data_IF_818949587893
#
_entry.id   IF_818949587893
#
_cell.length_a   1.000
_cell.length_b   1.000
_cell.length_c   1.000
_cell.angle_alpha   90.00
_cell.angle_beta   90.00
_cell.angle_gamma   90.00
#
_symmetry.space_group_name_H-M   'P 1'
#
loop_
_entity.id
_entity.type
_entity.pdbx_description
1 polymer ?
#
# COMPACT_ATOMS: atom_id res chain seq x y z
N UNK A 1 19.21 -15.67 -24.66
CA UNK A 1 17.69 -15.89 -23.78
C UNK A 1 17.29 -14.79 -23.25
N UNK A 2 17.74 -13.77 -22.66
CA UNK A 2 17.94 -12.50 -22.01
C UNK A 2 16.99 -11.65 -23.30
N UNK A 3 17.57 -11.28 -24.86
CA UNK A 3 16.83 -10.30 -25.71
C UNK A 3 15.46 -10.92 -26.27
N UNK A 4 15.64 -12.36 -26.19
CA UNK A 4 14.00 -13.09 -26.35
C UNK A 4 13.39 -12.87 -25.16
N UNK A 5 13.07 -12.37 -24.08
CA UNK A 5 12.33 -12.57 -23.08
C UNK A 5 12.02 -10.86 -22.63
N UNK A 6 12.79 -10.10 -23.20
CA UNK A 6 13.24 -8.89 -22.62
C UNK A 6 13.27 -7.67 -23.89
N UNK A 7 13.02 -8.50 -25.05
CA UNK A 7 12.93 -7.37 -26.27
C UNK A 7 11.96 -6.56 -26.69
N UNK A 8 10.91 -6.55 -26.08
CA UNK A 8 9.89 -6.16 -26.05
C UNK A 8 10.01 -4.79 -25.22
N UNK A 9 10.41 -4.77 -23.77
CA UNK A 9 10.57 -4.16 -23.16
C UNK A 9 11.86 -3.58 -23.08
N UNK A 10 13.21 -4.02 -23.33
CA UNK A 10 14.00 -2.99 -24.11
C UNK A 10 13.71 -2.17 -25.23
N UNK A 11 13.16 -2.67 -26.40
CA UNK A 11 12.26 -1.54 -27.62
C UNK A 11 11.49 -0.95 -26.66
N UNK A 12 10.53 -1.08 -25.98
CA UNK A 12 10.19 0.07 -25.44
C UNK A 12 10.61 0.94 -24.73
N UNK A 13 11.26 0.78 -23.86
CA UNK A 13 12.23 1.96 -23.51
C UNK A 13 12.97 2.43 -23.99
N UNK A 14 13.71 2.29 -24.87
CA UNK A 14 14.16 2.80 -26.30
C UNK A 14 13.44 3.50 -26.81
N UNK A 15 12.60 3.03 -27.12
CA UNK A 15 11.29 4.02 -27.61
C UNK A 15 11.00 5.40 -27.03
N UNK A 16 10.57 5.02 -25.35
CA UNK A 16 10.68 6.07 -24.77
C UNK A 16 11.04 7.52 -24.52
N UNK A 17 12.71 6.84 -24.33
CA UNK A 17 13.61 7.74 -24.30
C UNK A 17 14.02 8.63 -25.44
N UNK A 18 13.90 8.08 -26.65
CA UNK A 18 13.98 8.45 -27.91
C UNK A 18 12.61 9.51 -27.66
N UNK A 19 11.46 9.54 -27.58
CA UNK A 19 10.00 10.66 -27.63
C UNK A 19 10.64 11.49 -26.52
N UNK A 20 10.80 10.66 -25.47
CA UNK A 20 11.41 11.98 -24.32
C UNK A 20 12.80 12.93 -25.25
N UNK A 21 13.75 12.55 -26.07
CA UNK A 21 14.59 13.44 -26.74
C UNK A 21 14.23 14.19 -27.30
N UNK A 22 13.24 13.57 -28.89
CA UNK A 22 12.74 14.47 -29.48
C UNK A 22 11.76 15.25 -29.08
N UNK A 23 11.09 15.34 -28.08
CA UNK A 23 10.17 15.83 -27.51
C UNK A 23 10.18 17.19 -26.81
N UNK A 24 11.43 17.23 -25.63
CA UNK A 24 12.36 18.24 -24.85
C UNK A 24 13.58 17.77 -24.51
N UNK A 25 13.96 17.55 -25.70
CA UNK A 25 15.88 17.67 -25.49
C UNK A 25 16.70 16.70 -24.63
N UNK A 26 17.62 16.97 -24.52
CA UNK A 26 18.48 15.80 -23.46
C UNK A 26 18.35 16.11 -21.85
N UNK A 27 17.69 17.18 -21.71
CA UNK A 27 17.33 17.22 -20.09
C UNK A 27 16.16 16.57 -19.74
N UNK A 28 15.25 16.06 -20.93
CA UNK A 28 14.26 15.58 -21.12
C UNK A 28 14.56 14.11 -20.88
N UNK A 29 15.14 13.82 -21.88
CA UNK A 29 15.92 12.13 -21.75
C UNK A 29 17.12 12.14 -20.31
N UNK A 30 17.51 13.08 -19.97
CA UNK A 30 17.84 12.30 -18.58
C UNK A 30 16.93 12.10 -17.12
N UNK A 31 15.85 13.27 -17.59
CA UNK A 31 14.72 13.28 -16.31
C UNK A 31 14.44 11.91 -16.89
N UNK A 32 13.72 11.16 -17.93
CA UNK A 32 13.21 10.22 -17.89
C UNK A 32 13.79 8.92 -17.74
N UNK A 33 14.90 8.78 -18.02
CA UNK A 33 16.15 7.90 -17.65
C UNK A 33 16.50 7.23 -15.84
N UNK A 34 16.90 8.84 -15.10
CA UNK A 34 16.74 8.94 -14.29
C UNK A 34 15.64 8.16 -13.12
N UNK A 35 14.22 8.92 -13.68
CA UNK A 35 13.22 8.27 -13.10
C UNK A 35 12.44 7.25 -13.54
N UNK A 36 12.93 6.41 -15.12
CA UNK A 36 12.70 4.81 -15.21
C UNK A 36 13.99 4.29 -13.95
N UNK A 37 14.97 4.51 -13.95
CA UNK A 37 15.63 3.78 -13.25
C UNK A 37 15.28 3.53 -11.16
N UNK A 38 14.84 5.35 -10.98
CA UNK A 38 14.10 5.30 -9.93
C UNK A 38 12.58 4.30 -9.48
N UNK A 39 11.88 4.35 -10.20
CA UNK A 39 10.75 3.73 -10.77
C UNK A 39 11.05 1.77 -11.07
N UNK A 40 11.63 1.62 -11.62
CA UNK A 40 12.00 0.08 -11.50
C UNK A 40 12.91 -0.24 -10.43
N UNK A 41 13.36 0.36 -9.67
CA UNK A 41 14.34 0.15 -8.84
C UNK A 41 13.39 0.17 -7.70
N UNK A 42 12.15 0.69 -6.89
CA UNK A 42 11.55 1.21 -6.47
C UNK A 42 10.22 0.09 -6.53
N UNK A 43 9.94 -0.13 -7.96
CA UNK A 43 8.92 -1.41 -7.62
C UNK A 43 9.56 -2.75 -7.98
N UNK A 44 10.70 -2.91 -7.67
CA UNK A 44 11.28 -4.32 -7.69
C UNK A 44 11.04 -5.34 -6.46
N UNK A 45 10.65 -4.36 -5.40
CA UNK A 45 11.06 -4.75 -3.98
C UNK A 45 9.50 -5.52 -3.57
N UNK A 46 8.60 -4.24 -4.21
CA UNK A 46 6.75 -4.59 -4.46
C UNK A 46 6.80 -5.98 -5.39
N UNK A 47 7.65 -5.94 -6.26
CA UNK A 47 7.57 -7.43 -7.00
C UNK A 47 7.74 -8.51 -6.81
N UNK A 48 9.15 -8.79 -5.87
CA UNK A 48 9.12 -9.47 -5.13
C UNK A 48 8.09 -10.17 -4.08
N UNK A 49 7.89 -9.60 -3.15
CA UNK A 49 6.89 -9.31 -2.30
C UNK A 49 5.54 -10.14 -2.81
N UNK A 50 4.79 -9.18 -4.48
CA UNK A 50 4.19 -9.70 -4.57
C UNK A 50 4.34 -11.15 -5.69
N UNK A 51 5.24 -11.11 -6.23
CA UNK A 51 5.38 -12.89 -6.79
C UNK A 51 5.65 -14.12 -5.86
N UNK A 52 5.41 -14.02 -4.51
CA UNK A 52 5.30 -14.73 -3.83
C UNK A 52 3.90 -15.13 -3.23
N UNK A 53 3.31 -13.77 -2.99
CA UNK A 53 1.50 -13.97 -2.82
C UNK A 53 1.25 -14.81 -4.08
N UNK A 54 1.31 -14.29 -4.94
CA UNK A 54 1.27 -14.56 -6.37
C UNK A 54 1.38 -16.14 -6.65
N UNK A 55 2.62 -16.93 -6.15
CA UNK A 55 2.41 -18.20 -6.23
C UNK A 55 1.34 -19.25 -5.49
N UNK A 56 0.85 -18.64 -4.18
CA UNK A 56 -0.07 -19.04 -3.65
C UNK A 56 -1.44 -18.99 -3.97
N UNK A 57 -1.56 -18.45 -4.95
CA UNK A 57 -3.34 -17.74 -5.67
C UNK A 57 -3.62 -18.71 -6.51
N UNK A 58 -4.80 -18.94 -6.97
CA UNK A 58 -5.42 -20.35 -7.70
C UNK A 58 -5.43 -19.05 -8.91
N UNK A 59 -5.33 -20.13 -10.15
CA UNK A 59 -4.87 -19.80 -11.84
C UNK A 59 -5.96 -18.69 -12.26
N UNK A 60 -6.59 -18.90 -11.56
CA UNK A 60 -7.86 -17.32 -11.97
C UNK A 60 -7.19 -16.39 -11.80
N UNK A 61 -6.91 -16.05 -9.99
CA UNK A 61 -6.43 -14.71 -9.63
C UNK A 61 -5.18 -14.37 -9.89
N UNK A 62 -4.66 -15.49 -10.36
CA UNK A 62 -3.11 -14.76 -10.83
C UNK A 62 -3.25 -14.72 -12.04
N UNK A 63 -3.79 -15.08 -13.21
CA UNK A 63 -4.34 -13.90 -14.63
C UNK A 63 -5.12 -13.16 -14.20
N UNK A 64 -6.06 -12.75 -13.25
CA UNK A 64 -6.30 -11.66 -13.09
C UNK A 64 -5.31 -10.06 -12.56
N UNK A 65 -4.54 -10.60 -11.47
CA UNK A 65 -3.49 -10.08 -11.40
C UNK A 65 -2.48 -9.34 -12.25
N UNK A 66 -1.65 -10.79 -13.12
CA UNK A 66 -1.05 -10.45 -13.82
C UNK A 66 -1.19 -9.60 -14.94
N UNK A 67 -2.85 -9.73 -15.23
CA UNK A 67 -3.45 -8.39 -16.25
C UNK A 67 -3.66 -7.24 -15.85
N UNK A 68 -4.64 -7.51 -15.45
CA UNK A 68 -5.54 -6.38 -14.69
C UNK A 68 -4.96 -5.63 -13.25
N UNK A 69 -4.76 -6.59 -12.90
CA UNK A 69 -3.94 -5.44 -11.34
C UNK A 69 -2.56 -4.79 -12.09
N UNK A 70 -1.59 -5.95 -12.57
CA UNK A 70 -0.06 -5.05 -12.96
C UNK A 70 -0.98 -3.85 -14.12
N UNK A 71 -2.10 -3.71 -14.64
CA UNK A 71 -2.41 -2.28 -15.87
C UNK A 71 -3.04 -1.02 -14.68
N UNK A 72 -4.18 -1.43 -14.17
CA UNK A 72 -4.05 -0.90 -12.83
C UNK A 72 -2.98 -0.16 -12.17
N UNK A 73 -2.22 -0.76 -11.73
CA UNK A 73 -1.20 -0.57 -10.14
C UNK A 73 -0.13 0.56 -11.57
N UNK A 74 0.18 0.39 -12.93
CA UNK A 74 1.12 1.22 -13.46
C UNK A 74 0.73 2.52 -14.14
N UNK A 75 -0.69 2.14 -14.91
CA UNK A 75 -1.39 2.97 -15.56
C UNK A 75 -2.44 3.49 -14.79
N UNK A 76 -3.12 3.00 -14.19
CA UNK A 76 -4.31 3.61 -13.50
C UNK A 76 -3.99 4.67 -12.42
N UNK A 77 -2.84 4.12 -11.37
CA UNK A 77 -2.27 4.84 -10.53
C UNK A 77 -1.43 5.71 -10.40
N UNK A 78 -0.81 5.67 -11.71
CA UNK A 78 0.34 6.77 -12.31
C UNK A 78 -0.33 7.86 -13.17
N UNK A 79 -1.02 7.21 -14.01
CA UNK A 79 -1.46 8.29 -15.18
C UNK A 79 -2.82 8.75 -15.34
N UNK A 80 -3.74 7.42 -14.76
CA UNK A 80 -5.38 7.87 -14.74
C UNK A 80 -5.99 8.24 -13.35
N UNK A 81 -5.12 8.25 -12.69
CA UNK A 81 -5.35 8.84 -11.50
C UNK A 81 -4.86 9.90 -10.92
N UNK A 82 -4.04 10.50 -11.11
CA UNK A 82 -3.89 12.20 -11.18
C UNK A 82 -4.34 13.05 -11.85
N UNK A 83 -4.74 12.48 -13.47
CA UNK A 83 -5.21 13.43 -14.57
C UNK A 83 -6.82 12.90 -13.79
N UNK A 84 -7.52 12.10 -13.24
CA UNK A 84 -9.10 12.25 -13.02
C UNK A 84 -8.69 13.68 -11.53
N UNK A 85 -7.93 12.90 -10.57
CA UNK A 85 -7.98 14.42 -9.40
C UNK A 85 -7.74 15.84 -10.29
N UNK A 86 -7.04 15.92 -10.91
CA UNK A 86 -6.81 17.54 -11.82
C UNK A 86 -8.31 17.58 -12.47
N UNK A 87 -8.75 16.41 -12.98
CA UNK A 87 -10.47 16.71 -14.03
C UNK A 87 -11.03 17.27 -13.16
N UNK A 88 -11.24 16.53 -11.31
CA UNK A 88 -12.22 16.53 -10.87
C UNK A 88 -12.03 17.73 -10.12
N UNK A 89 -10.73 18.02 -9.57
CA UNK A 89 -10.56 20.09 -9.08
C UNK A 89 -10.70 20.47 -9.64
N UNK A 90 -9.80 20.80 -10.98
CA UNK A 90 -10.42 21.88 -11.70
C UNK A 90 -11.58 22.00 -12.56
N UNK A 91 -12.67 21.17 -12.18
CA UNK A 91 -13.71 21.23 -12.93
C UNK A 91 -13.66 20.64 -14.57
N UNK A 92 -12.38 20.07 -15.21
CA UNK A 92 -12.35 19.93 -16.27
C UNK A 92 -12.73 18.56 -17.44
N UNK A 93 -13.11 18.76 -18.44
CA UNK A 93 -13.72 17.43 -18.97
C UNK A 93 -11.82 17.37 -19.04
N UNK A 94 -12.09 15.06 -19.21
CA UNK A 94 -10.77 14.37 -18.81
C UNK A 94 -9.78 14.66 -20.20
N UNK A 95 -10.30 15.14 -21.47
CA UNK A 95 -9.10 15.41 -22.67
C UNK A 95 -8.60 16.87 -22.03
N UNK A 96 -9.45 17.86 -21.56
CA UNK A 96 -8.77 19.01 -21.12
C UNK A 96 -7.69 19.06 -20.23
N UNK A 97 -7.87 18.13 -18.73
CA UNK A 97 -6.86 18.02 -18.07
C UNK A 97 -5.84 17.16 -18.87
N UNK A 98 -6.22 16.43 -19.91
CA UNK A 98 -4.78 15.82 -20.33
C UNK A 98 -4.64 16.92 -21.54
N UNK A 99 -4.57 18.18 -21.77
CA UNK A 99 -4.18 18.67 -23.04
C UNK A 99 -3.48 19.67 -21.32
N UNK A 100 -3.77 20.29 -20.69
CA UNK A 100 -3.45 20.69 -19.45
C UNK A 100 -2.14 20.17 -19.03
N UNK A 101 -2.02 18.63 -18.62
CA UNK A 101 -1.00 18.04 -18.64
C UNK A 101 0.47 18.53 -19.67
N UNK A 102 0.30 18.48 -20.53
CA UNK A 102 1.18 19.22 -21.88
C UNK A 102 1.56 19.94 -22.01
N UNK A 103 0.12 21.47 -21.94
CA UNK A 103 0.41 22.38 -22.31
C UNK A 103 0.73 23.10 -20.96
N UNK A 104 0.47 22.97 -20.14
CA UNK A 104 0.44 24.06 -18.67
C UNK A 104 0.99 22.96 -17.59
N UNK A 105 2.16 22.76 -17.76
CA UNK A 105 2.80 21.85 -16.96
C UNK A 105 2.75 22.12 -15.11
N UNK A 106 3.49 24.07 -15.38
CA UNK A 106 2.64 24.21 -13.59
C UNK A 106 1.81 24.71 -12.86
N UNK A 107 0.58 24.82 -13.94
CA UNK A 107 -0.78 24.99 -13.54
C UNK A 107 -1.28 23.85 -13.23
N UNK A 108 -1.16 22.61 -13.69
CA UNK A 108 -1.22 20.63 -13.55
C UNK A 108 -0.47 21.05 -12.19
N UNK A 109 0.63 21.52 -11.84
CA UNK A 109 1.75 21.01 -10.44
C UNK A 109 0.68 21.43 -9.47
N UNK A 110 0.23 23.19 -9.81
CA UNK A 110 -0.95 23.80 -9.04
C UNK A 110 -1.93 23.19 -8.54
N UNK A 111 -2.37 22.50 -9.44
CA UNK A 111 -3.75 21.89 -9.00
C UNK A 111 -3.39 20.44 -8.23
N UNK A 112 -1.85 19.97 -8.53
CA UNK A 112 -2.11 18.74 -8.07
C UNK A 112 -1.55 18.80 -6.55
N UNK A 113 -0.72 19.88 -6.09
CA UNK A 113 -0.52 20.49 -5.17
C UNK A 113 -1.49 20.78 -4.11
N UNK A 114 -2.55 21.43 -4.50
CA UNK A 114 -3.74 21.95 -3.58
C UNK A 114 -4.55 20.77 -3.21
N UNK A 115 -5.02 19.63 -3.98
CA UNK A 115 -4.95 17.97 -4.03
C UNK A 115 -4.62 17.43 -2.82
N UNK A 116 -3.20 17.31 -2.73
CA UNK A 116 -2.50 17.04 -1.99
C UNK A 116 -2.31 16.49 -0.64
N UNK A 117 -2.96 16.90 0.53
CA UNK A 117 -3.68 17.49 2.11
C UNK A 117 -4.76 16.36 1.97
N UNK A 118 -5.64 16.34 0.94
CA UNK A 118 -6.85 15.68 0.79
C UNK A 118 -5.99 14.05 0.73
N UNK A 119 -5.38 13.70 -0.15
CA UNK A 119 -4.85 12.74 -0.23
C UNK A 119 -4.08 12.15 0.66
N UNK A 120 -3.16 12.59 1.22
CA UNK A 120 -2.49 12.65 1.99
C UNK A 120 -2.97 12.21 3.24
N UNK A 121 -4.07 13.22 3.76
CA UNK A 121 -5.17 12.78 4.74
C UNK A 121 -5.45 11.31 4.65
N UNK A 122 -6.02 11.04 3.56
CA UNK A 122 -7.12 9.56 3.15
C UNK A 122 -5.75 8.81 3.44
N UNK A 123 -4.95 8.53 2.39
CA UNK A 123 -3.86 7.93 2.61
C UNK A 123 -3.31 7.53 3.94
N UNK A 124 -2.63 8.93 4.56
CA UNK A 124 -1.80 8.23 5.73
C UNK A 124 -2.77 8.35 6.79
N UNK A 125 -3.87 8.18 7.01
CA UNK A 125 -4.78 7.66 7.86
C UNK A 125 -5.59 6.13 7.62
N UNK A 126 -5.45 5.69 6.82
CA UNK A 126 -5.37 4.30 6.41
C UNK A 126 -3.92 3.43 6.47
N UNK A 127 -2.97 3.74 6.12
CA UNK A 127 -1.55 3.36 6.51
C UNK A 127 -1.31 3.54 7.69
N UNK A 128 -1.87 4.40 8.46
CA UNK A 128 -1.66 4.51 9.80
C UNK A 128 -2.16 3.58 10.66
N UNK A 129 -3.43 3.15 10.41
CA UNK A 129 -4.16 2.23 10.37
C UNK A 129 -3.41 0.88 10.53
N UNK A 130 -3.28 0.13 9.11
CA UNK A 130 -2.53 -0.82 8.97
C UNK A 130 -1.29 -0.97 9.50
N UNK A 131 -0.25 0.29 9.34
CA UNK A 131 0.82 0.35 10.59
C UNK A 131 0.46 -0.05 12.20
N UNK A 132 -0.60 0.85 12.63
CA UNK A 132 -0.49 0.18 13.45
C UNK A 132 -1.36 -0.90 14.61
N UNK A 133 -2.42 -1.31 13.85
CA UNK A 133 -2.46 -3.12 13.62
C UNK A 133 -1.57 -4.23 13.33
N UNK A 134 -0.37 -3.86 12.69
CA UNK A 134 0.02 -4.35 13.13
C UNK A 134 1.36 -4.15 13.81
N UNK A 135 2.05 -3.08 13.93
CA UNK A 135 2.79 -2.84 15.40
C UNK A 135 2.23 -3.60 16.56
N UNK A 136 0.45 -3.40 16.93
CA UNK A 136 0.03 -4.08 18.02
C UNK A 136 0.23 -4.98 18.29
N UNK A 137 0.13 -5.67 17.09
CA UNK A 137 0.19 -7.48 17.12
C UNK A 137 0.98 -8.25 17.95
N UNK A 138 0.63 -9.20 18.47
CA UNK A 138 1.69 -10.06 19.27
C UNK A 138 2.44 -10.86 18.31
N UNK A 139 3.56 -10.86 17.46
CA UNK A 139 4.70 -11.17 17.30
C UNK A 139 5.55 -11.87 17.37
N UNK A 140 6.04 -13.77 17.34
CA UNK A 140 7.11 -14.30 17.44
C UNK A 140 8.69 -13.95 17.49
N UNK A 141 8.42 -13.40 16.55
CA UNK A 141 9.75 -12.69 16.12
C UNK A 141 9.51 -11.00 16.26
N UNK A 142 10.68 -10.62 17.38
CA UNK A 142 10.89 -9.75 18.19
C UNK A 142 11.80 -8.66 17.90
N UNK A 143 11.89 -7.57 16.92
CA UNK A 143 13.29 -6.73 16.76
C UNK A 143 13.67 -5.92 17.78
N UNK A 144 12.69 -5.31 18.47
CA UNK A 144 13.04 -4.38 19.33
C UNK A 144 12.28 -4.72 20.70
N UNK A 145 13.06 -5.33 21.35
CA UNK A 145 12.27 -6.51 22.58
C UNK A 145 11.45 -5.92 23.54
N UNK A 146 12.12 -4.52 23.88
CA UNK A 146 11.21 -3.98 25.33
C UNK A 146 10.69 -3.08 24.85
N UNK A 147 10.48 -2.38 23.48
CA UNK A 147 9.01 -1.61 23.03
C UNK A 147 8.33 -2.45 22.54
N UNK A 148 8.41 -3.62 21.89
CA UNK A 148 7.25 -4.22 21.37
C UNK A 148 6.80 -4.98 22.22
N UNK A 149 7.30 -5.38 23.00
CA UNK A 149 6.89 -5.86 24.77
C UNK A 149 5.63 -5.11 25.21
N UNK A 150 6.19 -3.73 25.27
CA UNK A 150 4.83 -2.74 25.70
C UNK A 150 4.28 -2.32 25.06
N UNK A 151 4.32 -2.29 23.48
CA UNK A 151 3.54 -2.06 22.77
C UNK A 151 2.32 -3.13 22.41
N UNK A 152 2.77 -4.26 22.48
CA UNK A 152 1.62 -5.56 22.54
C UNK A 152 0.76 -5.32 23.34
N UNK A 153 1.47 -5.02 24.80
CA UNK A 153 0.55 -4.93 26.04
C UNK A 153 -0.60 -3.87 25.12
N UNK A 154 -0.34 -2.82 25.23
CA UNK A 154 -1.22 -1.51 24.45
C UNK A 154 -2.13 -2.39 23.57
N UNK A 155 -1.91 -3.60 22.62
CA UNK A 155 -2.66 -4.06 21.95
C UNK A 155 -3.67 -5.29 22.64
N UNK A 156 -3.98 -5.22 23.38
CA UNK A 156 -5.34 -5.75 23.78
C UNK A 156 -6.52 -4.77 23.85
N UNK A 157 -5.96 -3.28 23.29
CA UNK A 157 -7.33 -2.75 23.15
C UNK A 157 -7.69 -2.47 21.35
N UNK A 158 -8.33 -3.04 21.40
CA UNK A 158 -8.55 -3.28 19.59
C UNK A 158 -9.02 -2.31 19.20
N UNK A 159 -9.10 -0.92 19.73
CA UNK A 159 -9.70 0.26 19.44
C UNK A 159 -8.36 1.10 19.28
N UNK A 160 -7.46 1.11 20.06
CA UNK A 160 -6.38 1.49 19.94
C UNK A 160 -5.79 2.28 18.82
N UNK A 161 -5.59 1.68 17.58
CA UNK A 161 -5.39 2.25 16.31
C UNK A 161 -5.86 3.31 16.06
N UNK A 162 -7.27 3.15 16.31
CA UNK A 162 -8.46 4.07 16.04
C UNK A 162 -8.67 5.46 16.53
N UNK A 163 -8.60 5.15 17.86
CA UNK A 163 -7.73 6.27 18.46
C UNK A 163 -7.28 7.14 18.21
N UNK A 164 -5.52 6.34 18.34
CA UNK A 164 -4.56 6.94 17.72
C UNK A 164 -4.25 7.70 16.51
N UNK A 165 -4.89 7.19 15.42
CA UNK A 165 -5.21 7.64 14.27
C UNK A 165 -5.81 8.83 14.21
N UNK A 166 -7.01 8.64 14.59
CA UNK A 166 -8.08 9.91 14.92
C UNK A 166 -7.43 10.89 15.70
N UNK A 167 -6.37 10.36 16.93
CA UNK A 167 -5.96 11.62 17.74
C UNK A 167 -5.10 12.14 16.94
N UNK A 168 -4.05 11.78 15.45
CA UNK A 168 -3.15 12.35 15.04
C UNK A 168 -4.01 12.49 13.75
N UNK A 169 -4.82 12.29 13.38
CA UNK A 169 -5.77 13.06 12.23
C UNK A 169 -6.36 14.67 12.60
N UNK A 170 -7.14 14.47 14.00
CA UNK A 170 -7.31 15.67 14.71
C UNK A 170 -6.02 16.95 14.86
N UNK A 171 -5.07 16.53 15.42
CA UNK A 171 -3.85 17.29 15.40
C UNK A 171 -3.09 17.70 14.12
N UNK A 172 -3.04 16.72 12.93
CA UNK A 172 -2.17 17.20 12.15
C UNK A 172 -3.59 18.65 11.10
N UNK A 173 -4.66 17.84 11.06
CA UNK A 173 -5.57 18.36 10.98
C UNK A 173 -6.28 20.27 10.90
N UNK A 174 -6.03 20.10 12.72
CA UNK A 174 -6.08 21.33 13.29
C UNK A 174 -4.86 22.02 13.33
N UNK A 175 -4.10 21.55 13.34
CA UNK A 175 -2.77 22.07 13.03
C UNK A 175 -2.00 22.77 12.43
N UNK A 176 -1.97 21.82 11.15
CA UNK A 176 -1.01 21.90 9.91
C UNK A 176 -1.93 22.11 8.74
N UNK A 177 -3.27 21.77 8.29
CA UNK A 177 -4.05 21.83 7.55
C UNK A 177 -4.19 23.26 7.39
N UNK A 178 -4.13 23.42 6.16
CA UNK A 178 -4.70 25.15 5.21
C UNK A 178 -6.59 24.34 5.46
N UNK A 179 -7.19 23.65 5.35
CA UNK A 179 -8.41 23.21 5.12
C UNK A 179 -8.71 22.24 6.03
N UNK A 180 -9.02 22.34 7.51
CA UNK A 180 -8.93 21.21 8.25
C UNK A 180 -10.07 20.19 8.20
N UNK A 181 -11.45 21.17 7.52
CA UNK A 181 -12.47 19.94 7.27
C UNK A 181 -12.39 18.91 6.19
N UNK A 182 -11.62 19.29 5.04
CA UNK A 182 -11.22 18.75 4.30
C UNK A 182 -10.66 17.28 4.30
N UNK A 183 -9.04 17.58 5.13
CA UNK A 183 -8.07 16.88 5.60
C UNK A 183 -9.00 15.77 6.53
N UNK A 184 -9.71 16.32 7.54
CA UNK A 184 -10.52 15.69 8.65
C UNK A 184 -11.26 14.29 7.77
N UNK A 185 -12.19 15.09 6.61
CA UNK A 185 -13.17 14.03 6.32
C UNK A 185 -12.73 13.15 5.37
N UNK A 186 -11.38 13.51 4.61
CA UNK A 186 -10.36 12.61 3.78
C UNK A 186 -9.99 11.33 4.62
N UNK A 187 -9.43 12.08 5.85
CA UNK A 187 -8.38 11.15 6.94
C UNK A 187 -10.03 10.49 7.39
N UNK A 188 -10.61 10.42 7.81
CA UNK A 188 -11.59 9.55 8.23
C UNK A 188 -12.22 8.76 7.41
N UNK A 189 -12.34 9.37 6.39
CA UNK A 189 -12.85 8.33 4.86
C UNK A 189 -11.72 7.05 4.50
N UNK A 190 -10.31 6.82 5.14
CA UNK A 190 -9.27 6.32 4.96
C UNK A 190 -9.82 5.51 5.84
N UNK A 191 -9.89 5.78 7.22
CA UNK A 191 -9.85 4.83 8.23
C UNK A 191 -11.34 4.07 8.13
N UNK A 192 -12.59 4.61 7.35
CA UNK A 192 -13.81 3.91 7.25
C UNK A 192 -13.21 2.70 6.32
N UNK A 193 -12.84 3.42 5.23
CA UNK A 193 -11.89 2.01 3.95
C UNK A 193 -11.03 1.52 4.51
N UNK A 194 -10.15 1.46 5.49
CA UNK A 194 -9.34 0.14 6.51
C UNK A 194 -10.24 -0.60 6.82
N UNK A 195 -11.20 -0.25 7.52
CA UNK A 195 -11.89 -1.21 8.64
C UNK A 195 -13.27 -1.82 7.86
N UNK A 196 -13.88 -1.47 6.94
CA UNK A 196 -14.13 -1.82 5.85
C UNK A 196 -13.41 -3.47 4.47
N UNK A 197 -11.82 -2.78 4.80
CA UNK A 197 -11.30 -4.18 4.06
C UNK A 197 -10.67 -5.27 5.24
N UNK A 198 -10.40 -4.99 6.47
CA UNK A 198 -9.90 -5.37 6.88
C UNK A 198 -11.07 -6.57 7.75
N UNK A 199 -12.36 -6.03 8.00
CA UNK A 199 -13.29 -6.28 8.44
C UNK A 199 -13.71 -7.90 7.24
N UNK A 200 -14.20 -7.53 6.26
CA UNK A 200 -14.23 -8.05 4.89
C UNK A 200 -13.38 -9.35 5.05
N UNK A 201 -11.89 -9.06 5.59
CA UNK A 201 -10.86 -10.03 5.00
C UNK A 201 -11.40 -11.45 6.62
N UNK A 202 -11.86 -10.80 7.46
CA UNK A 202 -12.06 -11.81 8.77
C UNK A 202 -12.64 -12.47 8.38
N UNK A 203 -14.40 -11.78 7.91
CA UNK A 203 -15.57 -12.40 7.43
C UNK A 203 -15.24 -13.97 5.86
N UNK A 204 -14.17 -13.86 5.36
CA UNK A 204 -13.81 -14.31 4.23
C UNK A 204 -13.28 -15.19 4.48
N UNK A 205 -12.37 -15.65 5.56
CA UNK A 205 -11.72 -16.13 6.74
C UNK A 205 -12.21 -16.94 7.07
N UNK A 206 -13.35 -16.87 8.26
CA UNK A 206 -14.46 -17.49 8.37
C UNK A 206 -15.58 -18.49 7.86
N UNK A 207 -16.04 -17.94 6.57
CA UNK A 207 -16.63 -18.50 5.92
C UNK A 207 -16.17 -19.44 5.04
N UNK A 208 -14.62 -19.93 5.23
CA UNK A 208 -13.85 -20.95 4.20
C UNK A 208 -13.89 -22.11 5.22
N UNK A 209 -13.59 -22.01 6.58
CA UNK A 209 -13.66 -23.10 7.92
C UNK A 209 -14.08 -24.57 7.76
N UNK A 210 -14.78 -24.41 6.67
CA UNK A 210 -15.75 -25.72 6.35
C UNK A 210 -14.91 -26.89 5.58
N UNK A 211 -14.03 -26.27 5.08
CA UNK A 211 -13.09 -27.60 4.10
C UNK A 211 -11.51 -27.20 4.11
N UNK A 212 -11.08 -27.51 5.29
CA UNK A 212 -9.45 -27.72 5.06
C UNK A 212 -8.60 -26.86 5.90
N UNK A 213 -8.60 -27.08 7.56
CA UNK A 213 -7.32 -26.75 8.31
C UNK A 213 -6.22 -26.48 7.44
N UNK A 214 -5.70 -24.92 7.04
CA UNK A 214 -4.60 -24.55 6.84
C UNK A 214 -4.16 -23.04 7.59
N UNK A 215 -3.35 -22.55 8.39
CA UNK A 215 -3.27 -21.27 9.43
C UNK A 215 -2.62 -20.46 8.62
N UNK A 216 -3.16 -19.26 7.71
CA UNK A 216 -2.74 -18.24 7.62
C UNK A 216 -3.33 -17.38 6.04
N UNK A 217 -3.50 -16.65 6.21
CA UNK A 217 -3.73 -15.24 5.29
C UNK A 217 -3.91 -13.96 5.82
N UNK A 218 -3.62 -13.39 6.63
CA UNK A 218 -3.65 -11.93 6.77
C UNK A 218 -2.97 -11.14 6.06
N UNK A 219 -3.40 -10.90 5.07
CA UNK A 219 -2.56 -10.49 3.84
C UNK A 219 -2.02 -8.96 4.01
N UNK A 220 -1.01 -8.99 5.52
CA UNK A 220 -0.49 -7.61 5.83
C UNK A 220 1.14 -7.88 6.74
N UNK A 221 1.67 -8.87 6.31
CA UNK A 221 3.36 -9.53 7.05
C UNK A 221 3.72 -10.92 5.94
N UNK A 222 4.76 -9.96 5.28
CA UNK A 222 5.46 -10.89 4.61
C UNK A 222 6.79 -10.30 4.89
N UNK A 223 7.82 -10.16 5.55
CA UNK A 223 9.00 -10.07 5.80
C UNK A 223 9.58 -11.31 6.79
N UNK A 224 10.50 -11.90 6.06
CA UNK A 224 11.23 -12.70 7.26
C UNK A 224 11.32 -14.24 7.83
N UNK A 225 11.68 -14.82 7.36
CA UNK A 225 12.06 -16.29 8.35
C UNK A 225 12.46 -16.92 7.78
N UNK A 226 13.80 -17.60 7.83
CA UNK A 226 14.68 -19.35 7.69
C UNK A 226 15.03 -19.62 8.14
N UNK A 227 14.47 -21.11 8.83
CA UNK A 227 14.78 -21.87 9.89
C UNK A 227 15.36 -21.34 10.96
N UNK A 228 15.06 -22.81 12.48
CA UNK A 228 14.85 -23.73 12.10
C UNK A 228 15.00 -24.41 13.35
N UNK A 229 14.19 -25.42 13.75
CA UNK A 229 13.49 -26.53 14.16
C UNK A 229 13.62 -26.39 15.71
N UNK A 230 12.80 -27.31 16.46
CA UNK A 230 12.71 -28.09 17.34
C UNK A 230 11.22 -28.15 18.40
N UNK A 231 10.83 -29.25 18.01
CA UNK A 231 9.33 -30.02 19.01
C UNK A 231 10.21 -30.66 20.14
N UNK A 232 8.57 -30.29 21.02
CA UNK A 232 8.45 -31.69 22.32
C UNK A 232 7.21 -31.02 22.22
N UNK A 233 6.24 -31.73 22.37
CA UNK A 233 5.12 -32.53 23.62
C UNK A 233 4.42 -31.90 24.15
N UNK A 234 3.24 -32.44 23.91
CA UNK A 234 1.90 -32.45 24.98
C UNK A 234 2.03 -32.75 26.12
N UNK A 235 0.74 -32.24 26.79
CA UNK A 235 0.42 -33.08 28.27
C UNK A 235 -0.54 -31.91 29.03
N UNK A 236 -1.74 -31.55 28.84
CA UNK A 236 -2.52 -31.26 30.11
C UNK A 236 -2.89 -32.70 30.98
N UNK A 237 -3.47 -32.52 31.82
CA UNK A 237 -4.31 -30.89 32.65
C UNK A 237 -3.69 -31.30 34.00
N UNK A 238 -4.90 -30.26 34.96
CA UNK A 238 -5.13 -29.53 36.33
C UNK A 238 -5.41 -30.52 37.36
N UNK A 239 -4.82 -29.83 38.49
CA UNK A 239 -5.35 -30.30 39.44
C UNK A 239 -4.84 -30.00 41.15
N UNK A 240 -5.30 -29.37 42.04
CA UNK A 240 -4.44 -29.11 43.30
C UNK A 240 -3.82 -28.34 43.77
N UNK A 241 -3.80 -27.29 44.62
CA UNK A 241 -4.29 -27.03 45.54
C UNK A 241 -3.18 -27.26 46.76
N UNK A 242 -3.06 -26.30 47.69
CA UNK A 242 -1.79 -27.01 48.98
C UNK A 242 -0.57 -25.97 48.79
N UNK A 243 0.11 -24.99 49.54
CA UNK A 243 -0.53 -24.50 50.85
C UNK A 243 0.31 -23.28 50.78
N UNK A 244 -0.25 -22.47 51.92
CA UNK A 244 0.37 -21.20 52.80
C UNK A 244 -0.29 -19.80 52.39
#
# INVERSE_FOLDING_TARGET
MILRTFGWSLALTAAALLAALAYQGPEALALVAILAVLEISLSFDNAVVNAKVLDRMSPFWQKIFLTIGIAVAVFGMRLVFPLVIVALTAKLSPARAFDLALSEPHRYETIMRDAYPMIAGFGGAFLLMLYLNWVFEDRELRWLGPVERTLARFGRLEQLPVVVTGGVLALVSGLVADDPAEVMIAGVLGMITYILVDGLGEMFSDAGDDEDEEPGASAASAAGGDGEGAKARRGGPSSAALAA
#
